data_IF_129386497942
#
_entry.id   IF_129386497942
#
_cell.length_a   1.000
_cell.length_b   1.000
_cell.length_c   1.000
_cell.angle_alpha   90.00
_cell.angle_beta   90.00
_cell.angle_gamma   90.00
#
_symmetry.space_group_name_H-M   'P 1'
#
loop_
_entity.id
_entity.type
_entity.pdbx_description
1 polymer ?
#
# COMPACT_ATOMS: atom_id res chain seq x y z
N UNK A 1 3.17 24.59 5.72
CA UNK A 1 2.58 23.68 6.66
C UNK A 1 2.96 22.26 7.08
N UNK A 2 3.18 21.95 7.93
CA UNK A 2 3.45 20.18 8.38
C UNK A 2 2.47 20.17 9.13
N UNK A 3 2.35 18.06 9.41
CA UNK A 3 1.58 17.48 9.75
C UNK A 3 2.64 16.93 10.69
N UNK A 4 1.98 16.68 12.12
CA UNK A 4 3.16 15.67 12.97
C UNK A 4 2.18 14.20 13.53
N UNK A 5 2.57 13.21 12.70
CA UNK A 5 1.95 11.72 13.55
C UNK A 5 2.25 11.22 14.04
N UNK A 6 1.57 10.44 14.92
CA UNK A 6 1.94 9.37 16.60
C UNK A 6 1.48 8.31 16.15
N UNK A 7 1.43 6.97 15.59
CA UNK A 7 0.59 5.79 16.31
C UNK A 7 1.34 4.57 16.84
N UNK A 8 1.78 5.38 17.94
CA UNK A 8 2.35 3.82 19.13
C UNK A 8 1.84 2.97 19.37
N UNK A 9 0.65 2.82 19.07
CA UNK A 9 -0.12 1.53 18.99
C UNK A 9 -1.53 1.43 18.48
N UNK A 10 -1.84 0.53 17.79
CA UNK A 10 -2.66 0.00 16.74
C UNK A 10 -4.04 -0.52 17.60
N UNK A 11 -5.08 0.46 17.89
CA UNK A 11 -5.63 -0.34 18.63
C UNK A 11 -6.83 -1.47 18.20
N UNK A 12 -7.12 -1.37 17.20
CA UNK A 12 -8.28 -2.09 16.03
C UNK A 12 -7.36 -2.09 14.49
N UNK A 13 -6.91 -2.93 14.11
CA UNK A 13 -6.84 -3.35 12.74
C UNK A 13 -7.97 -3.42 11.57
N UNK A 14 -8.95 -2.52 12.10
CA UNK A 14 -9.90 -2.64 11.16
C UNK A 14 -10.51 -1.05 10.74
N UNK A 15 -10.75 -1.37 9.07
CA UNK A 15 -10.97 -0.36 8.46
C UNK A 15 -12.40 -0.40 8.12
N UNK A 16 -13.37 -0.23 9.23
CA UNK A 16 -15.09 0.09 8.95
C UNK A 16 -15.28 0.86 7.45
N UNK A 17 -16.47 0.16 6.99
CA UNK A 17 -17.46 0.34 5.79
C UNK A 17 -17.73 2.16 6.03
N UNK A 18 -18.06 2.76 7.21
CA UNK A 18 -18.48 4.13 7.55
C UNK A 18 -16.99 5.39 6.99
N UNK A 19 -15.75 4.92 7.02
CA UNK A 19 -14.25 5.38 6.79
C UNK A 19 -14.27 5.08 5.39
N UNK A 20 -14.46 3.71 4.95
CA UNK A 20 -13.58 2.95 3.50
C UNK A 20 -14.40 3.69 2.49
N UNK A 21 -16.17 3.93 2.80
CA UNK A 21 -16.72 4.51 1.54
C UNK A 21 -16.66 5.67 1.48
N UNK A 22 -16.00 6.36 1.79
CA UNK A 22 -15.80 8.08 1.58
C UNK A 22 -14.32 7.82 1.09
N UNK A 23 -13.32 7.11 0.90
CA UNK A 23 -12.14 7.36 0.29
C UNK A 23 -11.83 5.83 -0.11
N UNK A 24 -11.56 5.45 -1.12
CA UNK A 24 -11.05 4.40 -1.77
C UNK A 24 -9.49 3.75 -1.36
N UNK A 25 -8.88 5.10 -1.13
CA UNK A 25 -7.27 4.80 -0.67
C UNK A 25 -7.24 3.77 0.75
N UNK A 26 -8.42 3.57 1.20
CA UNK A 26 -8.45 2.45 2.41
C UNK A 26 -8.08 1.25 2.17
N UNK A 27 -7.89 0.82 0.75
CA UNK A 27 -7.77 -0.63 0.55
C UNK A 27 -5.71 -0.69 0.95
N UNK A 28 -5.44 0.77 0.63
CA UNK A 28 -3.75 0.98 0.98
C UNK A 28 -3.13 0.45 2.42
N UNK A 29 -4.36 0.62 3.59
CA UNK A 29 -4.20 0.70 4.42
C UNK A 29 -4.14 -1.73 4.83
N UNK A 30 -4.28 -2.35 4.16
CA UNK A 30 -4.60 -3.87 4.44
C UNK A 30 -2.86 -4.10 4.40
N UNK A 31 -1.84 -3.92 3.53
CA UNK A 31 -0.48 -4.35 3.85
C UNK A 31 -0.01 -3.73 4.95
N UNK A 32 0.16 -2.73 4.87
CA UNK A 32 0.85 -2.43 6.22
C UNK A 32 0.10 -2.58 7.88
N UNK A 33 -1.01 -2.41 8.22
CA UNK A 33 -1.82 -3.10 8.83
C UNK A 33 -1.26 -4.49 8.99
N UNK A 34 -1.59 -5.28 8.20
CA UNK A 34 -1.21 -6.87 8.16
C UNK A 34 0.59 -6.87 8.51
N UNK A 35 1.33 -6.34 7.90
CA UNK A 35 2.58 -6.14 8.13
C UNK A 35 2.85 -6.40 9.69
N UNK A 36 2.25 -4.95 10.51
CA UNK A 36 2.48 -4.91 11.60
C UNK A 36 1.93 -5.54 12.78
N UNK A 37 0.60 -5.83 12.81
CA UNK A 37 -0.22 -5.72 13.40
C UNK A 37 -0.63 -7.32 13.28
N UNK A 38 0.13 -8.26 12.51
CA UNK A 38 -0.17 -9.60 11.77
C UNK A 38 -1.85 -10.11 11.57
N UNK A 39 -2.61 -9.07 11.73
CA UNK A 39 -4.20 -8.86 10.65
C UNK A 39 -4.43 -7.74 10.38
N UNK A 40 -5.23 -7.68 9.40
CA UNK A 40 -6.24 -6.84 8.80
C UNK A 40 -8.10 -6.71 8.86
N UNK A 41 -8.56 -5.88 8.81
CA UNK A 41 -9.99 -6.11 8.37
C UNK A 41 -10.07 -4.58 7.64
N UNK A 42 -10.24 -4.99 6.13
CA UNK A 42 -10.79 -3.56 5.49
C UNK A 42 -11.93 -4.02 4.51
N UNK A 43 -13.23 -2.94 4.87
CA UNK A 43 -14.06 -3.45 4.25
C UNK A 43 -13.91 -3.12 2.77
N UNK A 44 -14.56 -4.09 2.04
CA UNK A 44 -14.42 -3.56 0.57
C UNK A 44 -15.10 -1.99 0.18
N UNK A 45 -14.35 -1.19 -1.12
CA UNK A 45 -14.84 -0.20 -1.12
C UNK A 45 -16.01 -0.27 -1.79
N UNK A 46 -16.89 0.96 -1.43
CA UNK A 46 -18.17 1.23 -2.07
C UNK A 46 -18.01 0.92 -3.21
N UNK A 47 -19.05 0.91 -4.05
CA UNK A 47 -18.86 1.48 -5.46
C UNK A 47 -18.65 2.52 -5.95
N UNK A 48 -17.50 3.15 -6.21
CA UNK A 48 -17.33 4.61 -6.95
C UNK A 48 -18.34 4.18 -8.62
N UNK A 49 -18.92 5.52 -8.53
CA UNK A 49 -19.25 5.90 -9.92
C UNK A 49 -18.44 5.77 -11.20
N UNK A 50 -17.49 5.61 -10.97
CA UNK A 50 -16.57 5.55 -12.09
C UNK A 50 -15.87 3.86 -12.81
N UNK A 51 -16.45 2.80 -11.91
CA UNK A 51 -16.65 1.46 -12.48
C UNK A 51 -15.93 0.71 -10.97
N UNK A 52 -15.58 -0.66 -11.41
CA UNK A 52 -15.22 -2.29 -10.46
C UNK A 52 -13.87 -1.78 -10.59
N UNK A 53 -12.75 -1.50 -9.58
CA UNK A 53 -11.58 -1.89 -9.67
C UNK A 53 -11.27 -3.00 -8.48
N UNK A 54 -10.34 -4.22 -8.94
CA UNK A 54 -10.62 -5.22 -8.99
C UNK A 54 -9.53 -5.55 -7.77
N UNK A 55 -9.55 -5.30 -6.69
CA UNK A 55 -8.48 -5.30 -5.60
C UNK A 55 -7.53 -7.07 -5.44
N UNK A 56 -8.14 -7.15 -6.40
CA UNK A 56 -7.43 -8.92 -6.71
C UNK A 56 -5.99 -8.80 -6.47
N UNK A 57 -5.19 -7.99 -7.18
CA UNK A 57 -3.67 -7.87 -7.32
C UNK A 57 -3.21 -7.65 -5.73
N UNK A 58 -4.13 -7.11 -4.53
CA UNK A 58 -3.58 -6.80 -3.47
C UNK A 58 -3.88 -8.40 -2.96
N UNK A 59 -4.55 -8.69 -3.01
CA UNK A 59 -5.42 -10.11 -2.55
C UNK A 59 -4.09 -11.32 -2.51
N UNK A 60 -4.17 -11.34 -4.00
CA UNK A 60 -2.70 -12.73 -4.52
C UNK A 60 -1.49 -11.79 -4.17
N UNK A 61 -0.93 -10.88 -3.90
CA UNK A 61 0.05 -10.67 -3.51
C UNK A 61 0.82 -10.87 -2.19
N UNK A 62 -0.48 -10.16 -1.41
CA UNK A 62 -0.41 -10.90 0.47
C UNK A 62 -0.63 -12.15 0.22
N UNK A 63 -0.99 -13.30 -0.45
CA UNK A 63 -1.28 -14.56 -0.25
C UNK A 63 0.12 -15.36 -0.59
N UNK A 64 0.70 -14.51 -1.72
CA UNK A 64 2.22 -14.98 -2.16
C UNK A 64 3.00 -14.77 -0.97
N UNK A 65 2.86 -13.83 -0.32
CA UNK A 65 3.72 -13.36 1.20
C UNK A 65 3.53 -14.65 2.15
N UNK A 66 2.24 -15.40 2.23
CA UNK A 66 1.96 -16.27 2.96
C UNK A 66 1.00 -15.92 4.08
N UNK A 67 0.29 -14.84 3.63
CA UNK A 67 -1.54 -14.55 4.22
C UNK A 67 -2.11 -15.39 4.19
N UNK A 68 -2.92 -15.63 5.34
CA UNK A 68 -4.46 -16.01 4.62
C UNK A 68 -5.54 -15.21 4.77
N UNK A 69 -6.27 -15.06 3.50
CA UNK A 69 -7.54 -14.04 3.28
C UNK A 69 -8.68 -14.79 2.95
N UNK A 70 -9.61 -13.58 3.53
CA UNK A 70 -11.43 -14.21 3.52
C UNK A 70 -11.68 -13.15 3.32
N UNK A 71 -13.08 -13.36 2.26
CA UNK A 71 -13.79 -12.39 1.84
C UNK A 71 -15.44 -12.68 2.18
N UNK A 72 -15.47 -12.07 3.40
CA UNK A 72 -16.82 -12.31 4.21
C UNK A 72 -17.48 -10.56 4.57
N UNK A 73 -18.70 -10.70 4.25
CA UNK A 73 -19.22 -9.80 4.39
C UNK A 73 -19.23 -8.42 4.20
N UNK A 74 -18.91 -8.19 2.91
CA UNK A 74 -17.96 -7.13 3.10
C UNK A 74 -16.81 -6.76 3.17
N UNK A 75 -15.86 -7.26 3.55
CA UNK A 75 -14.43 -7.16 4.35
C UNK A 75 -13.82 -8.21 3.65
N UNK A 76 -12.20 -7.68 3.37
CA UNK A 76 -11.83 -8.48 3.78
C UNK A 76 -10.27 -8.30 4.44
N UNK A 77 -10.39 -10.00 5.12
CA UNK A 77 -9.88 -10.40 6.62
C UNK A 77 -8.96 -10.90 5.89
N UNK A 78 -7.60 -10.45 6.12
CA UNK A 78 -5.87 -10.77 6.53
C UNK A 78 -5.45 -11.42 7.40
N UNK A 79 -4.73 -12.93 7.39
CA UNK A 79 -4.27 -12.98 9.03
C UNK A 79 -2.78 -13.49 8.35
N UNK A 80 -1.74 -13.34 9.23
CA UNK A 80 -0.56 -13.41 8.96
C UNK A 80 0.33 -13.43 10.12
N UNK A 81 1.10 -14.46 11.01
CA UNK A 81 1.79 -14.51 12.01
C UNK A 81 2.97 -13.02 11.53
N UNK A 82 3.52 -13.43 10.46
CA UNK A 82 4.51 -12.54 9.59
C UNK A 82 4.30 -12.70 8.20
N UNK A 83 4.42 -12.13 7.79
CA UNK A 83 4.86 -12.09 6.37
C UNK A 83 6.19 -12.33 5.85
N UNK A 84 6.07 -13.22 4.83
CA UNK A 84 7.44 -13.71 3.95
C UNK A 84 7.53 -13.35 2.51
N UNK A 85 8.97 -12.91 2.25
CA UNK A 85 9.21 -12.49 1.50
C UNK A 85 9.08 -13.36 -0.13
N UNK A 86 8.30 -12.90 -1.10
CA UNK A 86 8.28 -13.52 -2.29
C UNK A 86 8.35 -12.92 -3.53
N UNK A 87 8.20 -13.77 -4.32
CA UNK A 87 8.53 -13.35 -5.99
C UNK A 87 6.87 -12.62 -6.41
N UNK A 88 6.61 -11.62 -6.24
CA UNK A 88 5.20 -11.50 -7.09
C UNK A 88 5.26 -10.77 -8.31
N UNK A 89 4.70 -11.38 -9.32
CA UNK A 89 4.14 -10.86 -10.70
C UNK A 89 2.59 -10.35 -10.73
N UNK A 90 2.68 -8.53 -10.84
CA UNK A 90 1.34 -8.22 -11.43
C UNK A 90 1.01 -8.51 -12.71
N UNK A 91 -0.68 -9.15 -12.60
CA UNK A 91 -1.07 -9.77 -13.68
C UNK A 91 -1.38 -8.27 -14.15
N UNK A 92 -1.50 -7.45 -14.38
CA UNK A 92 -1.67 -5.40 -14.77
C UNK A 92 -1.09 -5.08 -13.30
N UNK A 93 -0.57 -3.52 -14.16
CA UNK A 93 0.18 -2.54 -13.59
C UNK A 93 -0.73 -2.13 -12.82
N UNK A 94 -0.61 -1.62 -11.66
CA UNK A 94 -1.52 -1.19 -10.25
C UNK A 94 -1.04 -0.34 -9.63
N UNK A 95 -1.32 1.10 -9.26
CA UNK A 95 -0.17 2.15 -8.34
C UNK A 95 -0.72 1.43 -6.90
N UNK A 96 -1.69 1.47 -6.33
CA UNK A 96 -2.41 1.12 -5.13
C UNK A 96 -1.64 -0.44 -4.65
N UNK A 97 -2.22 -1.42 -6.07
CA UNK A 97 -1.31 -2.77 -5.56
C UNK A 97 0.41 -3.06 -5.22
N UNK A 98 0.79 -1.97 -6.63
CA UNK A 98 2.73 -1.81 -6.31
C UNK A 98 2.67 -1.05 -4.45
N UNK A 99 2.27 0.14 -4.74
CA UNK A 99 2.34 1.15 -2.98
C UNK A 99 1.85 -0.64 -2.15
N UNK A 100 0.54 -0.72 -2.17
CA UNK A 100 0.49 -1.77 -0.98
C UNK A 100 1.01 -2.91 -0.41
N UNK A 101 1.85 -3.90 -1.44
CA UNK A 101 2.55 -5.32 -1.75
C UNK A 101 3.96 -4.23 -0.95
N UNK A 102 4.52 -3.00 -1.72
CA UNK A 102 5.55 -2.48 -1.54
C UNK A 102 5.83 -2.45 0.08
N UNK A 103 4.51 -1.29 0.30
CA UNK A 103 4.50 -1.21 2.38
C UNK A 103 4.29 -2.52 2.97
N UNK A 104 3.69 -3.61 2.70
CA UNK A 104 3.58 -4.81 3.02
C UNK A 104 4.94 -5.40 3.27
N UNK A 105 5.91 -5.56 2.50
CA UNK A 105 7.20 -6.30 1.97
C UNK A 105 8.32 -5.65 2.98
N UNK A 106 7.92 -4.09 3.49
CA UNK A 106 8.93 -3.52 4.36
C UNK A 106 9.04 -4.52 5.75
N UNK A 107 8.36 -4.96 6.38
CA UNK A 107 8.25 -5.78 7.67
C UNK A 107 8.33 -7.21 7.56
N UNK A 108 8.30 -7.81 6.01
CA UNK A 108 8.33 -8.86 5.65
C UNK A 108 9.62 -10.01 6.00
N UNK A 109 9.78 -10.79 6.06
CA UNK A 109 10.55 -11.91 6.72
C UNK A 109 11.38 -12.41 5.10
N UNK A 110 12.91 -11.35 4.78
CA UNK A 110 13.51 -12.13 3.64
C UNK A 110 13.07 -11.00 2.59
N UNK A 111 13.48 -11.33 1.53
CA UNK A 111 13.34 -10.04 0.41
C UNK A 111 12.27 -10.51 -0.51
N UNK A 112 11.79 -9.45 -0.71
CA UNK A 112 10.26 -9.53 -1.65
C UNK A 112 10.97 -8.64 -3.19
N UNK A 113 10.60 -9.08 -3.98
CA UNK A 113 10.70 -8.72 -5.50
C UNK A 113 8.81 -9.15 -6.10
N UNK A 114 8.79 -7.44 -6.39
CA UNK A 114 7.38 -7.19 -7.34
C UNK A 114 8.36 -6.95 -8.96
N UNK A 115 7.64 -7.58 -9.44
CA UNK A 115 7.60 -7.32 -11.38
C UNK A 115 6.21 -7.24 -11.88
N UNK A 116 6.12 -6.38 -12.90
CA UNK A 116 5.18 -5.64 -13.65
C UNK A 116 4.96 -4.51 -12.20
N UNK A 117 5.57 -3.87 -11.84
CA UNK A 117 5.33 -2.54 -10.93
C UNK A 117 4.71 -1.52 -11.42
N UNK A 118 3.94 -0.68 -10.45
CA UNK A 118 3.90 0.65 -10.96
C UNK A 118 4.99 1.60 -11.18
N UNK A 119 5.02 2.59 -12.20
CA UNK A 119 6.34 3.37 -11.84
C UNK A 119 6.08 4.70 -12.09
N UNK A 120 4.73 4.84 -11.29
CA UNK A 120 4.36 6.46 -11.31
C UNK A 120 5.49 7.20 -10.35
N UNK A 121 5.51 8.60 -10.48
CA UNK A 121 5.70 9.19 -9.44
C UNK A 121 5.82 8.83 -8.20
N UNK A 122 4.27 8.71 -7.51
CA UNK A 122 4.00 8.71 -6.27
C UNK A 122 4.62 7.28 -5.58
N UNK A 123 4.66 6.35 -6.32
CA UNK A 123 5.59 4.93 -6.29
C UNK A 123 7.00 5.07 -5.76
N UNK A 124 7.62 6.41 -6.39
CA UNK A 124 9.08 6.13 -5.89
C UNK A 124 9.46 7.28 -5.10
N UNK A 125 7.81 8.47 -4.34
CA UNK A 125 7.96 9.08 -3.48
C UNK A 125 7.53 8.26 -2.36
N UNK A 126 6.84 7.17 -1.99
CA UNK A 126 6.13 6.28 -1.07
C UNK A 126 7.86 5.55 -0.95
N UNK A 127 8.47 4.87 -1.70
CA UNK A 127 9.81 4.25 -1.79
C UNK A 127 10.42 5.04 -0.95
N UNK A 128 10.54 6.21 -1.15
CA UNK A 128 11.74 7.38 -0.26
C UNK A 128 11.50 7.77 0.71
N UNK A 129 9.79 7.78 1.13
CA UNK A 129 9.42 7.73 2.49
C UNK A 129 9.68 6.36 3.61
N UNK A 130 9.39 5.66 2.90
CA UNK A 130 9.60 4.37 3.49
C UNK A 130 11.35 4.20 3.90
N UNK A 131 12.29 4.19 3.08
CA UNK A 131 13.55 4.24 2.85
C UNK A 131 14.11 5.22 4.00
N UNK A 132 13.40 6.20 4.24
CA UNK A 132 13.87 7.39 5.09
C UNK A 132 13.26 7.15 6.63
N UNK A 133 12.15 6.27 6.49
CA UNK A 133 11.82 5.48 7.93
C UNK A 133 12.63 4.15 8.49
N UNK A 134 13.66 4.19 7.67
CA UNK A 134 14.65 2.82 7.72
C UNK A 134 14.52 1.59 6.91
N UNK A 135 13.38 1.34 6.03
CA UNK A 135 13.47 0.48 5.23
C UNK A 135 14.08 0.20 3.77
N UNK A 136 14.35 -0.65 2.97
CA UNK A 136 14.92 -1.23 2.20
C UNK A 136 14.63 -1.39 0.89
N UNK A 137 14.22 -0.52 0.33
CA UNK A 137 12.80 -0.56 -1.45
C UNK A 137 14.49 0.12 -2.34
N UNK A 138 14.00 -0.51 -3.28
CA UNK A 138 15.35 -0.28 -4.21
C UNK A 138 14.22 -0.89 -5.45
N UNK A 139 14.58 -0.08 -6.75
CA UNK A 139 13.99 -0.43 -8.04
C UNK A 139 12.78 0.70 -8.38
N UNK A 140 12.31 1.58 -7.15
CA UNK A 140 10.69 2.16 -7.38
C UNK A 140 11.59 3.05 -8.79
N UNK A 141 10.16 3.33 -9.57
CA UNK A 141 10.23 4.00 -10.70
C UNK A 141 10.41 2.99 -12.03
N UNK A 142 10.83 1.57 -11.75
CA UNK A 142 11.26 0.66 -12.54
C UNK A 142 9.92 -0.45 -12.45
N UNK A 143 9.45 -1.58 -13.81
CA UNK A 143 9.03 -2.37 -13.72
C UNK A 143 9.37 -3.10 -12.56
N UNK A 144 10.46 -3.09 -12.16
CA UNK A 144 10.85 -4.73 -10.66
C UNK A 144 11.09 -3.87 -9.41
N UNK A 145 10.83 -3.83 -8.12
CA UNK A 145 10.89 -3.21 -7.26
C UNK A 145 11.59 -4.37 -6.55
N UNK A 146 12.37 -4.51 -5.46
CA UNK A 146 13.18 -5.10 -4.74
C UNK A 146 12.27 -4.17 -3.15
N UNK A 147 12.28 -5.27 -2.37
CA UNK A 147 12.10 -5.15 -0.69
C UNK A 147 12.96 -6.03 0.43
N UNK A 148 13.94 -5.23 0.53
CA UNK A 148 14.46 -6.32 1.80
C UNK A 148 14.06 -5.99 2.92
N UNK A 149 13.35 -6.64 3.70
CA UNK A 149 12.60 -6.66 4.84
C UNK A 149 12.87 -6.63 6.33
N UNK A 150 12.47 -5.28 7.40
CA UNK A 150 13.21 -5.18 8.38
C UNK A 150 12.91 -5.33 9.44
N UNK A 151 13.56 -5.95 10.44
CA UNK A 151 12.88 -5.71 11.83
C UNK A 151 11.45 -4.81 12.20
N UNK A 152 12.12 -3.64 11.92
CA UNK A 152 11.42 -2.55 12.57
C UNK A 152 11.53 -1.22 11.55
N UNK A 153 10.51 0.02 11.72
CA UNK A 153 10.47 1.01 10.89
C UNK A 153 10.81 1.84 12.23
N UNK A 154 11.40 3.71 11.99
CA UNK A 154 11.30 4.58 12.60
C UNK A 154 10.49 5.88 12.40
N UNK A 155 10.11 6.69 13.09
CA UNK A 155 10.27 7.98 12.56
C UNK A 155 10.64 8.49 11.75
N UNK A 156 10.49 8.93 10.71
CA UNK A 156 11.29 9.85 10.02
C UNK A 156 10.59 11.30 9.64
N UNK A 157 10.77 12.41 9.56
CA UNK A 157 10.57 14.12 8.99
C UNK A 157 10.66 13.65 7.15
N UNK A 158 9.67 13.78 6.74
CA UNK A 158 9.79 13.41 5.11
C UNK A 158 8.71 14.33 4.40
N UNK A 159 9.52 15.21 3.00
CA UNK A 159 8.16 15.97 2.43
C UNK A 159 7.67 15.46 1.08
N UNK A 160 6.57 15.15 1.17
CA UNK A 160 5.42 14.28 0.63
C UNK A 160 5.54 15.20 -0.71
N UNK A 161 5.59 14.33 -2.40
CA UNK A 161 5.65 15.24 -3.49
C UNK A 161 4.23 16.01 -3.48
N UNK A 162 4.68 16.96 -4.35
CA UNK A 162 2.83 17.44 -5.02
C UNK A 162 2.29 17.02 -5.77
N UNK A 163 1.13 17.49 -5.58
CA UNK A 163 -0.01 16.39 -6.81
C UNK A 163 -0.29 16.61 -7.65
N UNK A 164 0.74 16.10 -8.55
CA UNK A 164 0.55 16.14 -10.35
C UNK A 164 -0.46 16.21 -10.75
N UNK A 165 -1.75 15.73 -10.35
CA UNK A 165 -3.25 15.56 -11.12
C UNK A 165 -3.96 17.18 -10.81
N UNK A 166 -3.87 16.66 -9.42
CA UNK A 166 -4.11 18.67 -8.97
C UNK A 166 -3.44 19.39 -10.14
N UNK A 167 -2.59 19.30 -9.59
CA UNK A 167 -1.68 20.40 -10.79
C UNK A 167 -2.38 20.47 -12.55
N UNK A 168 -2.45 19.25 -13.00
CA UNK A 168 -2.98 19.09 -14.03
C UNK A 168 -4.32 19.92 -14.58
N UNK A 169 -5.27 19.66 -13.72
CA UNK A 169 -6.22 20.09 -13.53
C UNK A 169 -6.27 21.85 -13.81
N UNK A 170 -5.75 22.09 -12.79
CA UNK A 170 -5.37 23.89 -12.61
C UNK A 170 -4.81 24.21 -13.79
N UNK A 171 -3.39 23.49 -14.72
CA UNK A 171 -3.23 23.75 -15.73
C UNK A 171 -4.05 23.84 -16.83
N UNK A 172 -5.15 22.83 -17.15
CA UNK A 172 -6.10 22.33 -18.12
C UNK A 172 -7.12 23.71 -17.77
N UNK A 173 -7.84 24.11 -16.45
CA UNK A 173 -8.20 24.99 -16.50
C UNK A 173 -7.52 26.17 -16.55
N UNK A 174 -7.03 26.52 -16.52
CA UNK A 174 -6.06 28.16 -17.44
C UNK A 174 -5.91 28.16 -18.18
N UNK A 175 -5.90 27.01 -19.42
CA UNK A 175 -6.10 26.75 -20.70
C UNK A 175 -7.36 26.73 -21.37
N UNK A 176 -8.47 26.69 -20.82
CA UNK A 176 -9.97 26.68 -20.93
C UNK A 176 -10.40 28.17 -21.12
#
# INVERSE_FOLDING_TARGET
LGVELTAKRIVDPTAPYELVKTMRASVLVLGPLTARCGEARVSLPGGCAIGLRPVDQHIKGLQAMGAELAIEHGYISVRAKRLKGARICMDIVTVTGTENLMMAATLAQGATVIENAAREPEVVDLASCLNAMGARVRGAGTDVITVDGVEQLHGAQYRVMPDRIETGTFLAAAAA
#
